data_IF_554469898877
#
_entry.id   IF_554469898877
#
_cell.length_a   1.000
_cell.length_b   1.000
_cell.length_c   1.000
_cell.angle_alpha   90.00
_cell.angle_beta   90.00
_cell.angle_gamma   90.00
#
_symmetry.space_group_name_H-M   'P 1'
#
loop_
_entity.id
_entity.type
_entity.pdbx_description
1 polymer ?
#
# COMPACT_ATOMS: atom_id res chain seq x y z
N UNK A 1 9.57 -11.46 -14.40
CA UNK A 1 10.11 -11.53 -13.45
C UNK A 1 9.41 -12.69 -12.55
N UNK A 2 10.02 -13.64 -11.69
CA UNK A 2 9.18 -14.76 -10.89
C UNK A 2 8.25 -14.19 -9.32
N UNK A 3 9.20 -12.70 -9.20
CA UNK A 3 8.54 -12.18 -7.76
C UNK A 3 7.17 -11.34 -7.90
N UNK A 4 6.77 -11.43 -9.44
CA UNK A 4 5.71 -10.71 -9.22
C UNK A 4 4.67 -10.89 -9.06
N UNK A 5 4.35 -12.32 -9.11
CA UNK A 5 3.12 -13.36 -8.21
C UNK A 5 3.59 -13.65 -6.97
N UNK A 6 4.67 -13.58 -6.53
CA UNK A 6 4.95 -14.25 -5.04
C UNK A 6 4.17 -13.73 -3.75
N UNK A 7 3.14 -14.04 -3.86
CA UNK A 7 2.15 -13.88 -2.56
C UNK A 7 3.28 -14.74 -1.46
N UNK A 8 2.78 -13.41 0.18
CA UNK A 8 3.85 -13.98 0.96
C UNK A 8 3.19 -14.64 1.70
N UNK A 9 3.46 -16.07 2.58
CA UNK A 9 2.29 -16.76 3.34
C UNK A 9 1.91 -15.92 4.08
N UNK A 10 1.92 -15.21 4.47
CA UNK A 10 0.76 -14.07 5.29
C UNK A 10 -0.14 -13.29 4.60
N UNK A 11 -0.13 -13.55 3.30
CA UNK A 11 -0.91 -12.98 2.16
C UNK A 11 -0.50 -11.86 2.11
N UNK A 12 0.35 -10.73 3.17
CA UNK A 12 0.43 -9.35 2.83
C UNK A 12 1.08 -9.38 1.45
N UNK A 13 1.08 -8.15 0.49
CA UNK A 13 1.59 -8.03 -0.91
C UNK A 13 3.05 -7.99 -0.34
N UNK A 14 3.77 -8.22 -1.48
CA UNK A 14 5.38 -7.87 -1.47
C UNK A 14 5.85 -7.01 -1.20
N UNK A 15 5.12 -6.02 -1.94
CA UNK A 15 5.52 -4.49 -1.88
C UNK A 15 5.21 -3.72 -0.68
N UNK A 16 4.47 -4.24 0.55
CA UNK A 16 4.36 -3.65 1.62
C UNK A 16 5.14 -3.64 2.63
N UNK A 17 6.39 -4.84 2.66
CA UNK A 17 7.20 -4.68 3.83
C UNK A 17 8.12 -3.49 2.94
N UNK A 18 8.92 -3.77 2.06
CA UNK A 18 9.41 -2.79 1.24
C UNK A 18 9.17 -1.24 1.69
N UNK A 19 8.14 -0.76 1.42
CA UNK A 19 7.34 0.47 1.18
C UNK A 19 7.38 0.85 3.04
N UNK A 20 6.79 0.28 3.88
CA UNK A 20 7.00 0.31 5.13
C UNK A 20 8.47 0.66 5.80
N UNK A 21 9.54 -0.31 5.36
CA UNK A 21 11.28 -0.19 5.43
C UNK A 21 11.62 1.28 4.90
N UNK A 22 11.05 1.67 3.28
CA UNK A 22 11.57 2.87 2.81
C UNK A 22 11.27 3.86 3.65
N UNK A 23 9.93 3.97 3.94
CA UNK A 23 9.16 5.18 4.91
C UNK A 23 9.77 5.43 5.93
N UNK A 24 10.52 4.52 6.59
CA UNK A 24 11.35 4.71 7.68
C UNK A 24 10.71 5.69 8.78
N UNK A 25 9.10 5.26 9.07
CA UNK A 25 8.42 6.34 10.20
C UNK A 25 8.30 7.55 9.43
N UNK A 26 8.47 7.88 8.35
CA UNK A 26 8.14 9.50 7.54
C UNK A 26 6.91 8.89 6.96
N UNK A 27 5.64 9.88 7.27
CA UNK A 27 4.55 9.76 6.94
C UNK A 27 4.21 9.12 5.03
N UNK A 28 3.58 8.47 4.67
CA UNK A 28 3.76 7.93 3.43
C UNK A 28 1.94 7.89 3.03
N UNK A 29 2.27 7.40 1.67
CA UNK A 29 0.31 7.26 1.22
C UNK A 29 0.91 5.75 -0.03
N UNK A 30 0.41 5.20 -0.14
CA UNK A 30 0.47 3.95 -0.89
C UNK A 30 -0.76 3.78 -2.39
N UNK A 31 -0.75 4.38 -3.33
CA UNK A 31 -1.74 4.31 -3.88
C UNK A 31 -1.47 3.04 -5.00
N UNK A 32 -2.91 2.37 -5.21
CA UNK A 32 -2.40 0.63 -5.80
C UNK A 32 -3.81 -0.08 -6.13
N UNK A 33 -4.10 -0.77 -6.63
CA UNK A 33 -5.22 -1.73 -6.80
C UNK A 33 -4.78 -2.91 -6.35
N UNK A 34 -3.80 -3.47 -6.12
CA UNK A 34 -3.29 -4.56 -5.50
C UNK A 34 -3.29 -5.02 -3.61
N UNK A 35 -3.97 -3.93 -3.22
CA UNK A 35 -4.22 -3.81 -1.57
C UNK A 35 -5.01 -4.67 -1.13
N UNK A 36 -4.92 -5.59 0.16
CA UNK A 36 -5.29 -5.99 0.73
C UNK A 36 -5.61 -5.87 2.32
N UNK A 37 -6.65 -6.47 2.63
CA UNK A 37 -6.84 -6.13 4.70
C UNK A 37 -5.58 -6.42 5.18
N UNK A 38 -4.49 -7.72 4.49
CA UNK A 38 -3.19 -8.41 5.47
C UNK A 38 -2.72 -6.96 5.08
N UNK A 39 -2.38 -6.25 4.03
CA UNK A 39 -1.59 -5.14 3.93
C UNK A 39 -1.72 -4.12 5.12
N UNK A 40 -2.76 -3.19 5.02
CA UNK A 40 -3.28 -2.60 5.94
C UNK A 40 -3.11 -3.02 7.46
N UNK A 41 -3.54 -4.41 7.95
CA UNK A 41 -3.17 -5.15 9.12
C UNK A 41 -1.20 -4.72 9.25
N UNK A 42 -0.44 -5.53 8.41
CA UNK A 42 0.77 -5.24 8.10
C UNK A 42 1.22 -3.69 8.68
N UNK A 43 0.39 -2.45 7.86
CA UNK A 43 1.71 -1.32 7.70
C UNK A 43 0.95 -1.08 9.48
N UNK A 44 -0.33 -0.76 9.58
CA UNK A 44 -0.63 -0.71 11.55
C UNK A 44 0.07 -1.00 12.60
N UNK A 45 0.99 -2.81 11.95
CA UNK A 45 1.57 -2.41 13.08
C UNK A 45 3.39 -1.91 13.35
N UNK A 46 3.52 -2.10 11.48
CA UNK A 46 4.96 -1.86 11.89
C UNK A 46 5.36 -0.36 10.90
N UNK A 47 4.55 0.11 10.98
CA UNK A 47 4.37 1.92 10.63
C UNK A 47 4.20 2.89 11.78
N UNK A 48 4.88 3.17 13.02
CA UNK A 48 4.26 4.14 13.83
C UNK A 48 3.70 5.44 13.14
N UNK A 49 4.58 5.98 12.11
CA UNK A 49 3.79 7.13 11.81
C UNK A 49 2.45 7.21 10.65
N UNK A 50 1.84 8.07 10.10
CA UNK A 50 0.98 8.47 9.23
C UNK A 50 1.10 7.70 8.29
N UNK A 51 0.21 6.99 8.17
CA UNK A 51 0.41 5.50 6.53
C UNK A 51 -1.30 5.87 6.21
N UNK A 52 -0.88 5.96 4.21
CA UNK A 52 -2.53 5.87 3.55
C UNK A 52 -2.68 5.21 3.08
N UNK A 53 -3.18 3.75 2.61
CA UNK A 53 -3.46 2.61 1.50
C UNK A 53 -4.40 3.05 0.84
N UNK A 54 -4.81 3.71 -0.26
CA UNK A 54 -5.47 4.64 -1.17
C UNK A 54 -5.63 3.85 -2.03
N UNK A 55 -7.01 2.67 -2.31
CA UNK A 55 -7.04 1.38 -3.52
C UNK A 55 -7.34 2.21 -4.55
N UNK A 56 -7.34 2.02 -5.67
CA UNK A 56 -7.52 2.47 -7.03
C UNK A 56 -8.26 1.14 -7.78
N UNK A 57 -9.07 2.15 -8.96
CA UNK A 57 -9.78 1.16 -9.95
C UNK A 57 -9.15 1.42 -11.04
N UNK A 58 -8.12 0.02 -11.80
CA UNK A 58 -7.19 0.34 -12.71
C UNK A 58 -7.88 0.72 -14.19
N UNK A 59 -8.76 0.33 -14.38
CA UNK A 59 -9.62 0.54 -15.51
C UNK A 59 -10.76 2.13 -15.68
N UNK A 60 -9.71 2.94 -14.60
CA UNK A 60 -10.35 4.31 -14.29
C UNK A 60 -9.64 4.90 -14.18
N UNK A 61 -8.28 4.41 -13.83
CA UNK A 61 -7.44 5.08 -13.35
C UNK A 61 -7.21 6.27 -12.29
N UNK A 62 -6.54 7.63 -12.15
CA UNK A 62 -6.90 8.27 -11.01
C UNK A 62 -7.63 9.28 -11.18
N UNK A 63 -8.43 9.85 -10.24
CA UNK A 63 -9.32 11.09 -10.78
C UNK A 63 -9.38 12.02 -9.72
N UNK A 64 -10.03 13.01 -9.65
CA UNK A 64 -10.21 14.05 -9.03
C UNK A 64 -10.66 13.79 -7.68
N UNK A 65 -11.25 12.88 -6.95
CA UNK A 65 -11.49 12.32 -5.41
C UNK A 65 -10.51 11.87 -5.27
N UNK A 66 -9.66 10.68 -6.13
CA UNK A 66 -8.32 10.20 -5.28
C UNK A 66 -7.37 11.57 -4.95
N UNK A 67 -7.25 12.02 -5.88
CA UNK A 67 -6.04 13.25 -5.58
C UNK A 67 -6.57 14.30 -3.91
N UNK A 68 -7.70 14.17 -4.25
CA UNK A 68 -8.94 14.76 -2.36
C UNK A 68 -8.42 14.15 -1.86
N UNK A 69 -8.06 13.09 -1.73
CA UNK A 69 -8.01 12.20 -0.78
C UNK A 69 -6.42 12.23 -0.20
N UNK A 70 -5.25 12.78 -1.24
CA UNK A 70 -3.83 12.55 -0.84
C UNK A 70 -3.46 13.71 -0.17
N UNK A 71 -4.73 14.94 -0.47
CA UNK A 71 -4.36 16.29 0.12
C UNK A 71 -4.82 16.65 1.44
#
# INVERSE_FOLDING_TARGET
GDALFRERPDGVHWKTGPLVEYAAGRPFAWVDDEQSDPDHAYVATHHEGPALLHHVNPRLGLRENDFRTLT
#
